data_IF_664908975288
#
_entry.id   IF_664908975288
#
_cell.length_a   1.000
_cell.length_b   1.000
_cell.length_c   1.000
_cell.angle_alpha   90.00
_cell.angle_beta   90.00
_cell.angle_gamma   90.00
#
_symmetry.space_group_name_H-M   'P 1'
#
loop_
_entity.id
_entity.type
_entity.pdbx_description
1 polymer ?
#
# COMPACT_ATOMS: atom_id res chain seq x y z
N UNK A 1 6.00 13.23 -15.27
CA UNK A 1 5.96 13.32 -14.30
C UNK A 1 5.85 11.96 -13.56
N UNK A 2 5.20 11.50 -13.88
CA UNK A 2 4.36 10.12 -13.66
C UNK A 2 5.54 8.80 -13.73
N UNK A 3 6.49 9.02 -13.99
CA UNK A 3 7.14 7.87 -13.88
C UNK A 3 8.31 7.66 -12.99
N UNK A 4 8.84 8.52 -12.32
CA UNK A 4 9.69 8.32 -10.66
C UNK A 4 8.80 7.81 -9.49
N UNK A 5 9.54 6.42 -9.74
CA UNK A 5 8.41 5.77 -8.96
C UNK A 5 9.99 5.33 -7.82
N UNK A 6 9.69 5.42 -6.52
CA UNK A 6 10.67 4.87 -5.39
C UNK A 6 11.06 3.28 -5.82
N UNK A 7 12.00 3.32 -6.99
CA UNK A 7 12.18 1.93 -7.37
C UNK A 7 13.47 1.36 -6.03
N UNK A 8 14.47 2.10 -6.53
CA UNK A 8 15.92 1.86 -5.22
C UNK A 8 16.29 3.78 -4.64
N UNK A 9 15.36 4.95 -5.41
CA UNK A 9 16.29 6.03 -4.75
C UNK A 9 15.29 6.42 -3.59
N UNK A 10 16.33 7.60 -3.05
CA UNK A 10 16.11 7.70 -1.42
C UNK A 10 15.46 8.69 -1.65
N UNK A 11 14.43 9.29 -0.76
CA UNK A 11 13.04 10.15 -1.31
C UNK A 11 13.51 11.48 -0.83
N UNK A 12 15.04 11.74 -0.32
CA UNK A 12 15.51 13.00 -0.54
C UNK A 12 15.81 13.11 -2.24
N UNK A 13 16.27 12.31 -2.54
CA UNK A 13 16.88 12.29 -3.86
C UNK A 13 15.29 12.87 -4.81
N UNK A 14 14.04 11.84 -4.54
CA UNK A 14 12.52 12.34 -5.25
C UNK A 14 12.36 13.47 -4.81
N UNK A 15 12.68 14.37 -4.15
CA UNK A 15 12.02 15.71 -3.18
C UNK A 15 13.44 16.84 -4.58
N UNK A 16 14.07 16.25 -4.47
CA UNK A 16 15.87 17.18 -5.48
C UNK A 16 14.65 17.21 -6.92
N UNK A 17 14.26 16.36 -7.41
CA UNK A 17 14.16 15.78 -8.86
C UNK A 17 12.61 16.27 -8.68
N UNK A 18 11.31 16.35 -7.93
CA UNK A 18 10.35 16.82 -8.18
C UNK A 18 10.79 18.29 -8.11
N UNK A 19 11.55 19.30 -7.87
CA UNK A 19 11.89 20.46 -7.16
C UNK A 19 12.39 20.93 -8.91
N UNK A 20 13.33 20.24 -9.28
CA UNK A 20 13.97 20.53 -10.22
C UNK A 20 13.18 20.64 -11.52
N UNK A 21 11.69 19.33 -11.76
CA UNK A 21 10.82 19.35 -12.68
C UNK A 21 9.96 20.55 -12.55
N UNK A 22 9.40 20.83 -11.20
CA UNK A 22 8.66 21.23 -10.77
C UNK A 22 8.88 22.94 -10.86
N UNK A 23 10.31 23.58 -11.10
CA UNK A 23 11.15 24.70 -11.18
C UNK A 23 10.06 25.85 -11.59
N UNK A 24 9.19 26.59 -10.68
CA UNK A 24 8.49 27.57 -10.91
C UNK A 24 6.96 27.63 -11.50
N UNK A 25 6.58 26.23 -11.36
CA UNK A 25 5.40 25.67 -11.55
C UNK A 25 3.96 25.64 -10.09
N UNK A 26 5.03 24.92 -9.31
CA UNK A 26 4.53 24.74 -7.77
C UNK A 26 5.21 25.41 -6.49
N UNK A 27 3.96 25.57 -5.59
CA UNK A 27 4.84 26.24 -4.30
C UNK A 27 5.68 24.67 -3.62
N UNK A 28 6.68 25.35 -2.83
CA UNK A 28 7.50 24.40 -2.02
C UNK A 28 6.77 23.30 -1.27
N UNK A 29 5.70 24.23 -0.46
CA UNK A 29 5.11 23.63 0.57
C UNK A 29 3.85 21.92 -0.16
N UNK A 30 3.49 22.62 -1.49
CA UNK A 30 2.82 21.67 -2.24
C UNK A 30 3.57 20.64 -2.80
N UNK A 31 4.87 20.65 -3.26
CA UNK A 31 5.38 20.03 -3.72
C UNK A 31 5.78 19.07 -2.46
N UNK A 32 5.96 19.43 -1.26
CA UNK A 32 6.32 18.52 -0.06
C UNK A 32 4.95 17.35 0.15
N UNK A 33 3.64 18.24 -0.23
CA UNK A 33 2.54 17.64 0.32
C UNK A 33 2.73 16.16 -1.12
N UNK A 34 2.84 16.64 -2.22
CA UNK A 34 2.75 15.53 -3.25
C UNK A 34 3.53 14.67 -3.12
N UNK A 35 4.86 15.27 -2.92
CA UNK A 35 5.83 14.28 -1.88
C UNK A 35 5.77 13.28 -0.98
N UNK A 36 5.29 14.28 -0.25
CA UNK A 36 4.30 13.04 1.08
C UNK A 36 3.62 11.83 0.79
N UNK A 37 2.59 12.35 -0.08
CA UNK A 37 1.44 11.26 -0.45
C UNK A 37 1.91 10.59 -1.29
N UNK A 38 3.22 10.92 -2.21
CA UNK A 38 3.84 9.62 -2.91
C UNK A 38 5.11 8.52 -2.21
N UNK A 39 5.25 8.79 -1.17
CA UNK A 39 5.57 7.71 -0.22
C UNK A 39 5.02 6.97 0.21
N UNK A 40 5.23 5.71 0.99
CA UNK A 40 5.17 4.57 1.44
C UNK A 40 4.13 5.09 2.87
N UNK A 41 2.71 4.54 3.37
CA UNK A 41 2.35 4.72 4.43
C UNK A 41 2.99 4.79 5.71
N UNK A 42 4.04 4.15 5.93
CA UNK A 42 4.75 4.00 7.14
C UNK A 42 5.76 5.27 7.07
N UNK A 43 6.52 5.58 5.75
CA UNK A 43 7.17 6.84 5.23
C UNK A 43 6.54 8.01 6.16
N UNK A 44 5.43 7.57 5.50
CA UNK A 44 4.10 9.11 5.39
C UNK A 44 4.07 9.51 6.83
N UNK A 45 4.09 8.75 7.43
CA UNK A 45 2.77 9.02 9.13
C UNK A 45 4.24 9.74 9.82
N UNK A 46 5.78 9.36 9.51
CA UNK A 46 7.06 9.55 10.44
C UNK A 46 6.75 11.13 9.54
N UNK A 47 6.85 10.90 8.26
CA UNK A 47 7.22 12.56 8.23
C UNK A 47 6.08 13.52 8.31
N UNK A 48 4.83 12.81 8.15
CA UNK A 48 3.33 13.47 8.77
C UNK A 48 3.54 14.46 9.97
N UNK A 49 4.03 13.34 10.97
CA UNK A 49 4.03 13.70 12.59
C UNK A 49 5.76 15.10 12.50
N UNK A 50 6.43 14.76 11.68
CA UNK A 50 8.05 15.45 11.90
C UNK A 50 7.13 16.90 11.04
N UNK A 51 7.37 17.82 12.38
CA UNK A 51 6.97 19.35 12.11
C UNK A 51 7.89 20.05 11.89
N UNK A 52 9.38 19.55 11.53
CA UNK A 52 10.89 20.42 11.11
C UNK A 52 10.67 20.49 9.55
N UNK A 53 11.96 21.51 9.46
CA UNK A 53 11.87 21.83 7.90
C UNK A 53 12.11 20.91 7.13
N UNK A 54 11.80 20.98 6.12
CA UNK A 54 12.25 20.13 4.44
C UNK A 54 13.06 19.19 4.12
N UNK A 55 14.32 19.94 5.32
CA UNK A 55 15.93 19.27 4.94
C UNK A 55 15.48 17.76 6.16
N UNK A 56 15.53 18.19 7.34
CA UNK A 56 14.66 17.35 8.50
C UNK A 56 13.99 16.26 7.80
N UNK A 57 12.49 16.70 7.66
CA UNK A 57 11.51 15.74 6.81
C UNK A 57 12.31 14.79 5.90
N UNK A 58 12.87 14.97 4.85
CA UNK A 58 13.75 14.35 3.49
C UNK A 58 14.68 13.21 4.84
N UNK A 59 15.21 14.03 5.50
CA UNK A 59 16.70 12.78 5.96
C UNK A 59 15.61 11.93 6.89
N UNK A 60 14.86 12.27 7.67
CA UNK A 60 13.58 11.45 8.42
C UNK A 60 13.17 10.16 7.35
N UNK A 61 12.59 10.63 6.37
CA UNK A 61 11.99 9.62 5.17
C UNK A 61 13.26 8.90 4.87
N UNK A 62 14.26 9.30 4.34
CA UNK A 62 15.62 8.62 3.72
C UNK A 62 16.11 7.40 4.56
N UNK A 63 15.91 7.62 6.02
CA UNK A 63 16.19 6.99 7.18
C UNK A 63 15.20 5.87 7.39
N UNK A 64 13.77 6.14 7.49
CA UNK A 64 12.92 5.44 7.66
C UNK A 64 12.66 4.53 6.20
N UNK A 65 12.94 4.75 5.63
CA UNK A 65 12.87 3.80 4.18
C UNK A 65 13.86 2.77 3.94
N UNK A 66 15.16 2.93 4.09
CA UNK A 66 16.24 2.33 4.82
C UNK A 66 15.64 1.57 5.57
N UNK A 67 15.17 1.70 6.86
CA UNK A 67 14.69 0.95 8.18
C UNK A 67 13.67 -0.61 7.43
N UNK A 68 12.57 0.05 6.30
CA UNK A 68 11.94 -0.62 6.10
C UNK A 68 12.62 -1.65 5.15
N UNK A 69 13.56 -1.11 4.16
CA UNK A 69 14.40 -1.88 3.27
C UNK A 69 15.09 -3.52 4.01
N UNK A 70 15.50 -2.87 5.31
CA UNK A 70 16.04 -3.81 6.04
C UNK A 70 14.99 -4.97 6.74
N UNK A 71 13.80 -4.63 6.69
CA UNK A 71 12.30 -5.41 7.36
C UNK A 71 11.76 -5.84 5.79
N UNK A 72 11.98 -6.97 5.38
CA UNK A 72 11.31 -7.25 4.10
C UNK A 72 9.50 -7.54 4.71
N UNK A 73 8.46 -6.73 4.27
CA UNK A 73 7.25 -6.88 5.02
C UNK A 73 6.39 -7.99 4.43
N UNK A 74 7.22 -9.04 4.65
CA UNK A 74 6.46 -10.39 4.26
C UNK A 74 5.82 -10.82 5.78
N UNK A 75 5.56 -10.08 6.65
CA UNK A 75 4.74 -10.22 7.66
C UNK A 75 3.57 -9.31 8.21
N UNK A 76 3.09 -8.88 7.23
CA UNK A 76 1.76 -8.43 7.31
C UNK A 76 0.47 -8.92 6.04
N UNK A 77 0.75 -10.43 6.46
CA UNK A 77 -0.32 -10.97 5.77
C UNK A 77 -1.70 -10.27 6.25
N UNK A 78 -2.46 -9.34 5.08
CA UNK A 78 -3.57 -8.88 5.04
C UNK A 78 -4.31 -9.79 5.74
N UNK A 79 -5.43 -9.94 6.67
CA UNK A 79 -6.46 -11.01 6.68
C UNK A 79 -7.43 -10.11 6.35
N UNK A 80 -7.83 -9.17 5.29
CA UNK A 80 -9.17 -8.71 5.15
C UNK A 80 -9.52 -9.52 3.70
N UNK A 81 -9.96 -10.19 3.53
CA UNK A 81 -11.64 -10.96 2.95
C UNK A 81 -12.08 -12.07 3.08
N UNK A 82 -12.29 -12.47 4.20
CA UNK A 82 -13.43 -13.69 4.47
C UNK A 82 -14.64 -13.10 4.39
N UNK A 83 -15.52 -12.58 3.23
CA UNK A 83 -16.54 -12.35 3.35
C UNK A 83 -17.81 -13.57 4.51
N UNK A 84 -18.81 -13.05 5.29
CA UNK A 84 -19.65 -14.05 6.14
C UNK A 84 -20.67 -13.85 5.01
N UNK A 85 -20.58 -15.27 3.95
CA UNK A 85 -22.06 -15.02 3.36
C UNK A 85 -22.12 -16.84 2.63
N UNK A 86 -22.66 -17.87 3.41
CA UNK A 86 -22.89 -19.12 2.67
C UNK A 86 -22.81 -20.27 3.37
N UNK A 87 -24.15 -19.90 4.86
CA UNK A 87 -24.97 -20.71 4.46
C UNK A 87 -25.20 -21.63 3.63
N UNK A 88 -24.35 -22.97 3.41
CA UNK A 88 -24.98 -24.14 2.73
C UNK A 88 -25.95 -24.83 3.82
N UNK A 89 -27.03 -24.48 4.11
CA UNK A 89 -28.46 -25.03 4.28
C UNK A 89 -28.81 -25.85 2.62
N UNK A 90 -28.13 -26.73 2.47
CA UNK A 90 -28.87 -27.50 1.78
C UNK A 90 -29.18 -28.87 2.38
N UNK A 91 -29.88 -28.47 3.40
CA UNK A 91 -31.47 -29.69 3.43
C UNK A 91 -32.15 -29.93 2.43
N UNK A 92 -31.18 -30.52 1.11
CA UNK A 92 -32.14 -31.03 0.27
C UNK A 92 -33.00 -32.28 0.33
N UNK A 93 -33.90 -32.45 0.99
CA UNK A 93 -34.94 -33.60 1.16
C UNK A 93 -35.46 -33.93 -0.27
N UNK A 94 -35.41 -34.65 -1.10
CA UNK A 94 -36.07 -34.68 -2.52
C UNK A 94 -36.40 -36.02 -2.89
N UNK A 95 -37.66 -36.29 -2.51
CA UNK A 95 -38.34 -37.85 -2.89
C UNK A 95 -38.07 -38.32 -4.22
N UNK A 96 -38.35 -39.44 -4.10
CA UNK A 96 -38.15 -40.51 -5.34
C UNK A 96 -37.12 -40.75 -6.22
N UNK A 97 -36.28 -41.75 -6.42
CA UNK A 97 -35.67 -42.86 -6.95
C UNK A 97 -35.99 -44.41 -6.62
N UNK A 98 -36.45 -44.67 -6.84
CA UNK A 98 -36.90 -45.05 -8.55
C UNK A 98 -36.42 -46.97 -8.79
N UNK A 99 -37.32 -47.40 -7.66
CA UNK A 99 -37.77 -48.89 -8.46
C UNK A 99 -36.50 -49.41 -9.64
N UNK A 100 -36.04 -50.12 -9.42
CA UNK A 100 -34.99 -51.02 -10.52
C UNK A 100 -34.62 -52.61 -9.74
N UNK A 101 -35.08 -53.17 -8.73
CA UNK A 101 -34.58 -54.15 -8.46
C UNK A 101 -34.77 -55.27 -9.64
N UNK A 102 -34.21 -54.94 -10.80
CA UNK A 102 -33.99 -56.15 -12.17
C UNK A 102 -32.99 -57.30 -11.61
N UNK A 103 -33.40 -58.19 -11.31
CA UNK A 103 -32.74 -59.46 -11.93
C UNK A 103 -31.88 -60.28 -11.20
N UNK A 104 -31.86 -61.36 -11.11
CA UNK A 104 -32.39 -62.64 -11.46
C UNK A 104 -31.96 -63.90 -10.40
#
# INVERSE_FOLDING_TARGET
>A
LSEMSLGDQKPSQLFAEMRRVAQGSMNEELLLELWAARLPAGVQQIVVANRNGTSEKLAVADAVLEAHRWRPAAAVTEVLTAAPSSIDASTSLGPGQGELLRQS
#
